data_IF_081947837621
#
_entry.id   IF_081947837621
#
_cell.length_a   1.000
_cell.length_b   1.000
_cell.length_c   1.000
_cell.angle_alpha   90.00
_cell.angle_beta   90.00
_cell.angle_gamma   90.00
#
_symmetry.space_group_name_H-M   'P 1'
#
loop_
_entity.id
_entity.type
_entity.pdbx_description
1 polymer ?
#
# COMPACT_ATOMS: atom_id res chain seq x y z
N UNK A 1 -13.80 -1.20 -6.45
CA UNK A 1 -14.08 -2.38 -7.15
C UNK A 1 -15.18 -2.65 -8.06
N UNK A 2 -16.69 -2.15 -7.86
CA UNK A 2 -17.62 -2.70 -9.44
C UNK A 2 -17.46 -2.56 -10.58
N UNK A 3 -16.63 -1.26 -10.87
CA UNK A 3 -16.45 -0.88 -12.67
C UNK A 3 -15.37 -1.83 -12.80
N UNK A 4 -14.54 -2.06 -12.47
CA UNK A 4 -13.74 -3.01 -12.63
C UNK A 4 -14.17 -4.43 -12.80
N UNK A 5 -15.22 -5.33 -12.14
CA UNK A 5 -16.29 -5.63 -11.94
C UNK A 5 -16.84 -6.16 -13.66
N UNK A 6 -17.85 -5.07 -13.96
CA UNK A 6 -18.41 -5.05 -15.05
C UNK A 6 -16.94 -4.82 -15.80
N UNK A 7 -16.17 -3.90 -15.86
CA UNK A 7 -15.66 -4.10 -17.32
C UNK A 7 -15.26 -5.56 -17.57
N UNK A 8 -14.42 -6.14 -16.86
CA UNK A 8 -14.17 -7.54 -16.68
C UNK A 8 -15.31 -8.41 -17.35
N UNK A 9 -15.90 -9.28 -17.00
CA UNK A 9 -17.37 -9.48 -17.87
C UNK A 9 -17.92 -8.89 -18.89
N UNK A 10 -17.43 -7.83 -19.51
CA UNK A 10 -17.81 -6.83 -20.70
C UNK A 10 -16.39 -7.26 -21.33
N UNK A 11 -15.56 -8.15 -21.14
CA UNK A 11 -13.94 -8.38 -21.76
C UNK A 11 -13.24 -7.20 -22.04
N UNK A 12 -13.25 -6.23 -21.62
CA UNK A 12 -12.89 -4.95 -21.77
C UNK A 12 -11.59 -4.21 -20.76
N UNK A 13 -10.32 -4.11 -21.03
CA UNK A 13 -9.48 -3.73 -20.46
C UNK A 13 -9.78 -2.60 -19.41
N UNK A 14 -8.89 -2.74 -18.37
CA UNK A 14 -8.92 -1.64 -17.03
C UNK A 14 -7.89 -1.95 -15.95
N UNK A 15 -7.95 -0.71 -15.78
CA UNK A 15 -7.08 -0.51 -14.31
C UNK A 15 -7.89 0.00 -12.86
N UNK A 16 -7.52 -0.85 -12.19
CA UNK A 16 -8.49 -0.59 -10.93
C UNK A 16 -7.29 0.10 -9.94
N UNK A 17 -7.25 1.42 -9.30
CA UNK A 17 -7.00 1.51 -8.14
C UNK A 17 -7.80 1.80 -6.56
N UNK A 18 -7.39 1.44 -5.81
CA UNK A 18 -7.88 1.13 -4.67
C UNK A 18 -7.03 1.50 -3.53
N UNK A 19 -7.68 2.63 -2.05
CA UNK A 19 -6.63 2.88 -1.18
C UNK A 19 -7.18 2.33 0.26
N UNK A 20 -8.56 2.12 -0.01
CA UNK A 20 -9.47 1.78 1.72
C UNK A 20 -9.76 0.31 1.39
N UNK A 21 -9.16 -0.36 2.54
CA UNK A 21 -9.32 -1.67 3.24
C UNK A 21 -10.90 -1.85 3.20
N UNK A 22 -11.64 -2.64 2.64
CA UNK A 22 -13.34 -3.04 2.84
C UNK A 22 -12.96 -4.38 3.41
N UNK A 23 -12.18 -5.50 3.77
CA UNK A 23 -12.04 -6.35 4.28
C UNK A 23 -12.96 -7.83 3.25
N UNK A 24 -14.14 -8.21 3.22
CA UNK A 24 -14.50 -9.14 3.01
C UNK A 24 -15.40 -8.56 1.71
N UNK A 25 -15.30 -7.11 1.73
CA UNK A 25 -16.06 -6.45 0.55
C UNK A 25 -15.13 -5.33 -0.29
N UNK A 26 -13.84 -6.13 -0.14
CA UNK A 26 -13.00 -5.49 -0.80
C UNK A 26 -12.68 -6.16 -2.67
N UNK A 27 -12.43 -5.19 -3.65
CA UNK A 27 -12.20 -5.02 -4.74
C UNK A 27 -11.42 -6.42 -5.52
N UNK A 28 -10.32 -6.96 -4.71
CA UNK A 28 -9.72 -7.89 -5.20
C UNK A 28 -10.35 -9.30 -4.35
N UNK A 29 -11.08 -9.23 -3.75
CA UNK A 29 -12.07 -10.57 -3.53
C UNK A 29 -13.20 -10.28 -4.35
N UNK A 30 -14.04 -9.25 -4.45
CA UNK A 30 -14.90 -9.33 -5.40
C UNK A 30 -14.47 -9.76 -7.12
N UNK A 31 -13.11 -9.13 -7.07
CA UNK A 31 -12.77 -9.68 -8.83
C UNK A 31 -12.39 -11.01 -8.59
N UNK A 32 -11.46 -11.59 -7.72
CA UNK A 32 -11.91 -12.84 -7.54
C UNK A 32 -12.57 -14.22 -7.29
N UNK A 33 -13.96 -13.38 -7.13
CA UNK A 33 -15.59 -14.31 -7.68
C UNK A 33 -15.72 -13.83 -8.91
N UNK A 34 -15.53 -12.83 -9.32
CA UNK A 34 -15.97 -12.52 -10.97
C UNK A 34 -15.27 -13.35 -11.76
N UNK A 35 -13.80 -13.52 -11.24
CA UNK A 35 -13.29 -14.73 -12.11
C UNK A 35 -13.66 -16.38 -11.86
N UNK A 36 -13.62 -16.54 -10.56
CA UNK A 36 -14.25 -17.19 -9.63
C UNK A 36 -13.39 -18.75 -9.82
N UNK A 37 -13.66 -19.79 -9.52
CA UNK A 37 -12.72 -21.00 -9.11
C UNK A 37 -12.83 -22.00 -10.64
N UNK A 38 -11.24 -22.24 -11.32
CA UNK A 38 -11.29 -23.02 -11.95
C UNK A 38 -11.18 -24.60 -11.76
N UNK A 39 -12.17 -25.00 -12.87
CA UNK A 39 -12.65 -26.70 -12.14
C UNK A 39 -11.27 -27.70 -12.47
N UNK A 40 -10.82 -28.14 -11.59
CA UNK A 40 -9.87 -29.03 -11.80
C UNK A 40 -9.55 -30.26 -12.77
N UNK A 41 -9.22 -30.92 -13.59
CA UNK A 41 -9.12 -32.01 -14.28
C UNK A 41 -10.64 -32.20 -15.15
N UNK A 42 -10.91 -31.30 -15.82
CA UNK A 42 -11.80 -31.09 -16.76
C UNK A 42 -11.25 -30.98 -18.25
N UNK A 43 -11.41 -31.58 -19.45
CA UNK A 43 -11.11 -31.09 -20.89
C UNK A 43 -11.03 -30.03 -21.09
N UNK A 44 -11.53 -28.97 -20.25
CA UNK A 44 -12.50 -27.48 -21.04
C UNK A 44 -12.05 -26.79 -19.77
N UNK A 45 -11.79 -25.36 -20.39
CA UNK A 45 -11.76 -24.63 -19.27
C UNK A 45 -13.13 -24.11 -18.51
N UNK A 46 -13.55 -24.63 -17.38
CA UNK A 46 -14.57 -24.39 -16.74
C UNK A 46 -14.45 -24.21 -15.26
N UNK A 47 -15.26 -22.69 -14.83
CA UNK A 47 -15.10 -22.05 -13.93
C UNK A 47 -16.40 -23.03 -12.97
N UNK A 48 -15.76 -23.22 -11.54
CA UNK A 48 -17.18 -23.11 -10.33
C UNK A 48 -17.26 -22.00 -9.87
N UNK A 49 -18.29 -21.55 -9.04
CA UNK A 49 -18.51 -20.40 -7.80
C UNK A 49 -17.87 -19.27 -8.44
N UNK A 50 -18.68 -18.69 -9.73
CA UNK A 50 -17.99 -17.40 -10.30
C UNK A 50 -19.73 -16.40 -9.90
N UNK A 51 -19.31 -14.66 -9.74
CA UNK A 51 -20.32 -14.17 -9.63
C UNK A 51 -21.81 -14.20 -10.67
N UNK A 52 -22.45 -14.34 -10.05
CA UNK A 52 -23.98 -14.50 -11.24
C UNK A 52 -24.47 -12.96 -10.66
N UNK A 53 -24.31 -12.01 -10.37
CA UNK A 53 -25.14 -10.76 -9.56
C UNK A 53 -25.29 -9.82 -11.24
N UNK A 54 -25.46 -8.45 -11.21
CA UNK A 54 -25.52 -7.49 -11.99
C UNK A 54 -25.31 -8.31 -13.38
N UNK A 55 -24.58 -7.64 -14.19
CA UNK A 55 -24.86 -7.71 -15.76
C UNK A 55 -24.26 -9.22 -15.95
N UNK A 56 -23.85 -10.29 -14.65
CA UNK A 56 -23.92 -11.82 -15.24
C UNK A 56 -24.96 -12.46 -16.13
N UNK A 57 -25.92 -12.32 -15.95
CA UNK A 57 -27.06 -12.87 -16.50
C UNK A 57 -27.14 -12.30 -18.04
N UNK A 58 -27.34 -11.12 -18.23
CA UNK A 58 -27.41 -10.50 -19.64
C UNK A 58 -26.18 -11.21 -20.60
N UNK A 59 -25.28 -11.37 -19.99
CA UNK A 59 -23.89 -11.61 -20.92
C UNK A 59 -23.87 -13.23 -20.56
N UNK A 60 -24.51 -13.82 -20.34
CA UNK A 60 -24.46 -15.01 -19.69
C UNK A 60 -22.99 -15.79 -19.40
N UNK A 61 -22.33 -14.94 -18.42
CA UNK A 61 -20.80 -14.58 -17.48
C UNK A 61 -20.91 -15.86 -17.20
N UNK A 62 -19.70 -16.87 -17.48
CA UNK A 62 -19.67 -18.12 -16.83
C UNK A 62 -17.95 -18.36 -16.12
N UNK A 63 -17.56 -16.84 -15.59
CA UNK A 63 -16.68 -17.18 -15.07
C UNK A 63 -15.37 -16.87 -16.15
N UNK A 64 -14.27 -16.94 -15.42
CA UNK A 64 -12.83 -16.97 -16.56
C UNK A 64 -12.13 -15.32 -16.87
N UNK A 65 -11.29 -15.30 -17.21
CA UNK A 65 -10.22 -14.55 -17.30
C UNK A 65 -9.13 -14.51 -16.31
N UNK A 66 -8.38 -13.66 -16.09
CA UNK A 66 -7.34 -13.02 -15.06
C UNK A 66 -7.14 -11.63 -15.07
N UNK A 67 -6.77 -11.54 -13.60
CA UNK A 67 -5.74 -10.41 -13.42
C UNK A 67 -5.07 -10.01 -12.70
N UNK A 68 -3.50 -9.17 -12.72
CA UNK A 68 -2.85 -8.68 -11.72
C UNK A 68 -2.99 -8.12 -11.06
N UNK A 69 -2.80 -8.34 -9.45
CA UNK A 69 -2.99 -7.74 -8.51
C UNK A 69 -1.50 -7.28 -8.04
N UNK A 70 -0.87 -5.82 -7.65
CA UNK A 70 -0.06 -5.24 -6.84
C UNK A 70 -0.15 -4.33 -6.21
N UNK A 71 0.53 -4.24 -5.02
CA UNK A 71 0.35 -3.32 -3.96
C UNK A 71 1.71 -2.31 -4.07
N UNK A 72 1.84 -1.27 -3.79
CA UNK A 72 2.76 -0.73 -3.35
C UNK A 72 3.68 -0.29 -2.13
N UNK A 73 5.31 -0.67 -2.15
CA UNK A 73 6.08 -0.93 -0.99
C UNK A 73 5.90 -0.19 -0.50
N UNK A 74 5.34 0.00 0.96
CA UNK A 74 5.62 1.15 1.94
C UNK A 74 6.47 1.64 2.40
N UNK A 75 6.91 2.81 2.28
CA UNK A 75 8.01 3.72 2.80
C UNK A 75 7.56 4.18 4.30
N UNK A 76 7.25 5.85 4.31
CA UNK A 76 7.06 6.51 4.66
C UNK A 76 5.54 6.35 5.75
N UNK A 77 4.81 5.67 4.34
CA UNK A 77 3.92 5.11 5.11
C UNK A 77 3.52 4.22 6.45
N UNK A 78 4.53 2.52 6.63
CA UNK A 78 4.80 2.37 7.69
C UNK A 78 4.84 2.51 8.94
N UNK A 79 5.72 4.12 9.36
CA UNK A 79 5.35 5.31 9.88
C UNK A 79 3.98 5.81 10.20
N UNK A 80 3.71 6.30 9.76
CA UNK A 80 2.46 6.67 9.44
C UNK A 80 1.23 5.61 9.94
N UNK A 81 1.42 4.53 9.93
CA UNK A 81 0.26 3.56 10.49
C UNK A 81 0.70 3.18 11.73
N UNK A 82 2.20 3.24 12.55
CA UNK A 82 2.68 3.19 13.30
C UNK A 82 2.26 4.45 14.32
N UNK A 83 2.56 5.33 13.89
CA UNK A 83 1.92 7.34 14.46
C UNK A 83 0.28 7.04 15.00
N UNK A 84 -0.29 6.64 14.16
CA UNK A 84 -1.67 6.16 14.08
C UNK A 84 -2.28 5.76 14.84
N UNK A 85 -1.57 4.58 15.26
CA UNK A 85 -2.50 3.46 15.89
C UNK A 85 -1.29 3.32 17.25
N UNK A 86 -0.12 4.61 17.73
CA UNK A 86 0.16 4.32 18.87
C UNK A 86 -1.36 5.07 19.98
N UNK A 87 -0.43 4.56 21.10
CA UNK A 87 -1.62 4.44 22.05
C UNK A 87 -0.65 5.29 23.40
N UNK A 88 0.45 5.66 23.38
CA UNK A 88 1.33 6.27 24.16
C UNK A 88 2.00 7.31 23.17
N UNK A 89 2.51 8.66 24.57
CA UNK A 89 3.66 9.01 24.11
C UNK A 89 5.08 8.97 23.83
N UNK A 90 5.38 7.44 24.65
CA UNK A 90 6.44 7.27 24.87
C UNK A 90 6.68 5.98 23.27
N UNK A 91 5.39 5.40 23.06
CA UNK A 91 5.94 5.07 21.69
C UNK A 91 6.13 6.03 20.61
N UNK A 92 5.10 7.06 20.47
CA UNK A 92 6.14 8.31 19.42
C UNK A 92 7.11 8.80 19.56
N UNK A 93 7.67 8.98 21.21
CA UNK A 93 9.06 9.08 21.76
C UNK A 93 9.95 7.97 20.37
N UNK A 94 9.61 6.87 20.59
CA UNK A 94 10.65 5.80 20.25
C UNK A 94 10.66 6.08 18.42
N UNK A 95 9.49 6.26 17.83
CA UNK A 95 9.24 6.37 16.82
C UNK A 95 9.83 7.21 15.76
N UNK A 96 9.70 9.00 16.82
CA UNK A 96 10.66 10.14 16.38
C UNK A 96 12.35 9.44 15.80
N UNK A 97 12.46 8.90 17.17
CA UNK A 97 14.15 8.34 17.49
C UNK A 97 14.86 7.97 16.38
N UNK A 98 13.66 6.90 15.67
CA UNK A 98 13.38 5.96 14.82
C UNK A 98 13.48 6.74 13.34
N UNK A 99 12.20 7.33 12.98
CA UNK A 99 12.62 8.44 11.67
C UNK A 99 13.78 9.25 11.79
N UNK A 100 13.89 9.51 12.47
CA UNK A 100 15.12 10.72 12.68
C UNK A 100 16.67 10.45 11.94
N UNK A 101 16.79 8.56 12.88
CA UNK A 101 18.04 7.61 12.69
C UNK A 101 17.94 7.40 10.93
N UNK A 102 16.58 6.79 10.64
CA UNK A 102 16.32 5.67 9.50
C UNK A 102 15.46 6.40 8.36
N UNK A 103 14.86 7.75 8.59
CA UNK A 103 14.39 8.03 7.39
C UNK A 103 15.21 9.51 6.91
N UNK A 104 15.72 9.31 5.25
CA UNK A 104 16.00 10.39 4.73
C UNK A 104 15.01 11.56 5.00
N UNK A 105 14.96 12.05 6.42
CA UNK A 105 13.86 13.17 6.44
C UNK A 105 14.71 14.08 5.75
N UNK A 106 14.03 15.33 5.53
CA UNK A 106 14.72 16.13 5.08
C UNK A 106 15.41 17.41 5.78
N UNK A 107 16.11 17.04 6.43
CA UNK A 107 16.89 18.13 7.43
C UNK A 107 18.18 18.28 6.29
N UNK A 108 18.39 18.98 5.34
CA UNK A 108 18.56 20.27 4.72
C UNK A 108 19.75 20.82 5.35
N UNK A 109 19.70 20.84 6.90
CA UNK A 109 20.24 21.69 7.20
C UNK A 109 20.58 21.12 8.72
N UNK A 110 21.50 19.83 9.34
CA UNK A 110 22.71 19.83 10.50
C UNK A 110 22.15 18.46 10.87
N UNK A 111 23.44 17.52 10.94
CA UNK A 111 22.85 16.00 11.61
C UNK A 111 22.46 15.81 12.89
N UNK A 112 22.09 16.69 14.09
CA UNK A 112 21.92 16.27 15.31
C UNK A 112 20.40 16.79 15.90
N UNK A 113 19.94 15.61 16.36
CA UNK A 113 18.36 16.27 16.98
C UNK A 113 18.69 17.17 18.16
N UNK A 114 18.85 18.31 18.21
CA UNK A 114 18.73 18.92 19.69
C UNK A 114 18.09 17.87 20.27
N UNK A 115 18.64 18.15 21.50
CA UNK A 115 18.68 17.11 22.74
C UNK A 115 16.96 18.05 23.15
N UNK A 116 17.07 19.19 23.52
CA UNK A 116 15.82 20.12 23.37
C UNK A 116 14.61 19.99 22.55
N UNK A 117 15.27 18.96 21.55
CA UNK A 117 13.41 19.10 20.34
C UNK A 117 12.82 17.68 21.32
N UNK A 118 13.27 16.89 21.94
CA UNK A 118 13.07 15.57 22.20
C UNK A 118 12.15 16.07 23.22
N UNK A 119 12.65 16.86 24.24
CA UNK A 119 12.40 17.08 25.56
C UNK A 119 10.71 18.33 25.26
N UNK A 120 10.96 19.19 24.04
CA UNK A 120 9.89 19.91 23.43
C UNK A 120 8.91 18.85 23.44
N UNK A 121 9.01 18.06 22.79
CA UNK A 121 7.86 16.89 22.36
C UNK A 121 7.40 16.07 23.46
N UNK A 122 7.99 16.14 24.51
CA UNK A 122 7.90 15.32 25.15
C UNK A 122 6.66 16.21 26.33
N UNK A 123 7.35 17.49 26.20
CA UNK A 123 6.58 18.10 27.33
C UNK A 123 4.83 18.40 25.86
N UNK A 124 4.70 18.26 24.80
CA UNK A 124 3.70 18.43 24.38
C UNK A 124 2.77 17.37 24.56
N UNK A 125 3.34 16.65 24.48
CA UNK A 125 2.33 15.40 24.83
C UNK A 125 2.16 15.14 26.37
N UNK A 126 2.55 16.30 27.53
CA UNK A 126 1.95 15.94 28.84
C UNK A 126 0.70 17.23 28.44
N UNK A 127 0.61 17.93 27.98
CA UNK A 127 -0.88 19.11 27.43
C UNK A 127 -2.06 18.58 26.94
N UNK A 128 -2.95 19.26 27.09
CA UNK A 128 -4.26 18.69 26.47
C UNK A 128 -4.31 18.21 25.52
N UNK A 129 -4.17 17.09 24.84
CA UNK A 129 -4.50 16.46 23.51
C UNK A 129 -3.53 16.50 23.42
N UNK A 130 -2.27 15.78 23.88
CA UNK A 130 -0.73 16.04 23.52
C UNK A 130 -0.62 14.82 22.99
N UNK A 131 -1.07 13.57 23.16
CA UNK A 131 -0.80 12.19 22.25
C UNK A 131 -0.95 12.66 20.81
N UNK A 132 -2.64 13.46 20.61
CA UNK A 132 -2.97 13.71 19.35
C UNK A 132 -2.31 14.71 18.33
N UNK A 133 -1.66 16.31 19.35
CA UNK A 133 -0.63 16.88 18.66
C UNK A 133 0.71 15.90 18.39
N UNK A 134 1.41 15.10 18.90
CA UNK A 134 2.39 14.29 19.14
C UNK A 134 2.21 13.59 17.74
N UNK A 135 1.22 13.01 17.55
CA UNK A 135 1.01 11.90 16.08
C UNK A 135 0.56 13.43 15.11
N UNK A 136 0.11 13.84 15.15
CA UNK A 136 0.49 15.12 13.55
C UNK A 136 1.66 15.71 13.76
N UNK A 137 2.62 16.04 14.12
CA UNK A 137 3.32 16.73 14.48
C UNK A 137 4.56 15.69 13.96
N UNK A 138 4.69 14.33 14.15
CA UNK A 138 5.02 13.17 13.67
C UNK A 138 4.78 12.60 12.31
N UNK A 139 3.18 12.99 11.51
CA UNK A 139 2.86 12.98 10.30
C UNK A 139 3.35 14.10 9.63
N UNK A 140 3.57 14.82 10.15
CA UNK A 140 4.39 16.48 9.57
C UNK A 140 5.52 16.56 9.32
N UNK A 141 6.68 15.57 9.60
CA UNK A 141 7.75 15.52 9.56
C UNK A 141 7.93 14.54 8.16
N UNK A 142 7.17 13.19 8.13
CA UNK A 142 7.30 12.57 7.28
C UNK A 142 7.46 13.14 5.97
N UNK A 143 8.18 12.73 4.74
CA UNK A 143 8.24 13.35 3.36
C UNK A 143 7.13 12.73 2.43
N UNK A 144 5.93 13.29 1.94
CA UNK A 144 4.60 12.77 1.64
C UNK A 144 4.93 12.24 0.32
N UNK A 145 6.46 12.53 -0.11
CA UNK A 145 6.19 12.38 -1.31
C UNK A 145 7.10 11.03 -1.44
N UNK A 146 7.70 10.87 -0.49
CA UNK A 146 8.19 9.05 0.19
C UNK A 146 7.52 7.81 1.10
N UNK A 147 5.81 8.58 0.98
CA UNK A 147 4.78 7.45 1.43
C UNK A 147 5.59 5.89 1.09
N UNK A 148 5.80 6.29 0.02
CA UNK A 148 6.13 4.81 -1.00
C UNK A 148 7.05 4.65 -2.31
N UNK A 149 8.21 3.38 -2.01
CA UNK A 149 9.19 3.67 -2.13
C UNK A 149 9.27 3.98 -3.98
N UNK A 150 10.25 4.65 -4.27
CA UNK A 150 10.52 5.19 -5.63
C UNK A 150 10.98 4.33 -6.39
N UNK A 151 10.67 3.47 -7.77
CA UNK A 151 11.16 2.55 -8.64
C UNK A 151 12.87 2.86 -8.79
N UNK A 152 12.65 4.12 -9.09
CA UNK A 152 14.61 4.21 -9.15
C UNK A 152 15.10 3.99 -7.78
N UNK A 153 14.79 3.81 -6.99
CA UNK A 153 15.02 3.52 -5.42
C UNK A 153 15.36 1.96 -5.46
N UNK A 154 14.85 0.68 -6.46
CA UNK A 154 14.54 -0.18 -6.11
C UNK A 154 15.12 -1.01 -5.59
N UNK A 155 16.79 -0.72 -6.57
CA UNK A 155 18.41 -0.96 -6.16
C UNK A 155 19.12 -0.64 -4.94
N UNK A 156 18.62 -0.29 -4.34
CA UNK A 156 19.41 0.75 -3.40
C UNK A 156 19.22 -0.43 -1.93
N UNK A 157 20.25 -0.52 -1.46
CA UNK A 157 20.49 -1.55 -0.50
C UNK A 157 19.68 -1.25 0.71
N UNK A 158 19.57 -0.23 1.20
CA UNK A 158 18.93 0.10 2.50
C UNK A 158 17.60 -0.36 2.72
N UNK A 159 16.63 -0.23 1.60
CA UNK A 159 15.71 -0.77 1.12
C UNK A 159 14.97 -2.23 1.60
N UNK A 160 16.28 -3.47 1.25
CA UNK A 160 16.11 -4.43 1.08
C UNK A 160 15.37 -5.27 0.61
N UNK A 161 15.18 -5.09 -0.91
CA UNK A 161 13.80 -4.95 -1.68
C UNK A 161 14.46 -6.56 -2.35
N UNK A 162 13.32 -7.54 -2.45
CA UNK A 162 13.52 -9.01 -2.76
C UNK A 162 14.08 -8.83 -4.29
N UNK A 163 14.50 -9.84 -4.43
CA UNK A 163 14.91 -9.98 -5.91
C UNK A 163 14.19 -10.45 -6.94
N UNK A 164 12.91 -11.22 -6.34
CA UNK A 164 11.61 -11.45 -6.47
C UNK A 164 11.03 -10.29 -7.16
N UNK A 165 10.17 -9.28 -5.95
CA UNK A 165 9.88 -8.16 -6.70
C UNK A 165 10.22 -7.16 -7.35
N UNK A 166 12.05 -7.02 -7.71
CA UNK A 166 13.22 -6.44 -8.53
C UNK A 166 12.66 -7.01 -9.86
N UNK A 167 12.84 -8.18 -10.31
CA UNK A 167 12.74 -9.22 -11.58
C UNK A 167 11.19 -8.83 -11.54
N UNK A 168 10.08 -8.97 -10.93
CA UNK A 168 8.68 -8.44 -11.16
C UNK A 168 8.05 -7.16 -11.69
N UNK A 169 9.15 -6.26 -10.88
CA UNK A 169 8.98 -4.90 -11.61
C UNK A 169 9.41 -4.71 -12.84
N UNK A 170 10.79 -5.17 -12.74
CA UNK A 170 11.23 -4.30 -14.41
C UNK A 170 10.43 -5.29 -15.27
N UNK A 171 9.89 -6.52 -15.20
CA UNK A 171 9.33 -7.46 -16.17
C UNK A 171 8.25 -6.45 -16.16
N UNK A 172 7.12 -5.73 -15.53
CA UNK A 172 5.98 -4.82 -15.55
C UNK A 172 6.28 -3.68 -16.20
N UNK A 173 7.26 -3.05 -16.18
CA UNK A 173 7.61 -1.80 -16.76
C UNK A 173 8.21 -1.64 -17.63
N UNK A 174 9.03 -2.70 -17.95
CA UNK A 174 9.53 -3.50 -19.30
C UNK A 174 10.55 -2.38 -19.34
N UNK A 175 11.58 -1.95 -20.66
CA UNK A 175 12.43 -1.02 -21.02
C UNK A 175 12.66 -0.02 -21.48
N UNK A 176 11.86 0.70 -20.70
CA UNK A 176 10.72 1.81 -19.91
C UNK A 176 12.17 2.93 -19.02
N UNK A 177 12.48 2.09 -18.76
CA UNK A 177 13.60 2.25 -17.32
C UNK A 177 15.05 2.35 -17.58
N UNK A 178 15.66 1.38 -18.75
CA UNK A 178 16.84 1.55 -19.33
C UNK A 178 17.41 2.64 -20.11
N UNK A 179 16.77 4.30 -20.17
CA UNK A 179 16.84 5.55 -20.96
C UNK A 179 17.63 6.19 -20.51
#
# INVERSE_FOLDING_TARGET
GTTAAVAHKMNRQYIGIEQLDYGENDSVTRLKNVVGKQKKGGLLEEYTDYDRSGISKSINWKGGGDFIYCELMKYNEAYMEKIQSAKSSEELVKFWKDIAKNSFLNWYVNPEIPEDAVDDFIEIGKTENGLDKQKKLLAELLNKNQLYMNLSEIDDADFNVSGEDKKLNRSFYGEAYNG
#
